data_IF_724031852502
#
_entry.id   IF_724031852502
#
_cell.length_a   1.000
_cell.length_b   1.000
_cell.length_c   1.000
_cell.angle_alpha   90.00
_cell.angle_beta   90.00
_cell.angle_gamma   90.00
#
_symmetry.space_group_name_H-M   'P 1'
#
loop_
_entity.id
_entity.type
_entity.pdbx_description
1 polymer ?
#
# COMPACT_ATOMS: atom_id res chain seq x y z
N UNK A 1 19.43 -16.73 2.74
CA UNK A 1 18.72 -16.45 2.17
C UNK A 1 17.26 -15.91 2.65
N UNK A 2 17.08 -14.32 3.66
CA UNK A 2 15.82 -14.18 3.24
C UNK A 2 14.50 -14.29 2.71
N UNK A 3 13.82 -14.55 2.99
CA UNK A 3 12.57 -14.63 2.23
C UNK A 3 11.38 -13.90 2.17
N UNK A 4 10.61 -13.11 1.17
CA UNK A 4 9.21 -12.84 1.58
C UNK A 4 7.95 -14.21 1.65
N UNK A 5 7.52 -14.46 2.48
CA UNK A 5 6.46 -15.25 2.36
C UNK A 5 4.94 -14.73 2.57
N UNK A 6 4.23 -14.85 2.00
CA UNK A 6 2.87 -14.71 1.68
C UNK A 6 2.11 -15.36 2.84
N UNK A 7 1.65 -15.15 3.75
CA UNK A 7 0.70 -16.20 4.89
C UNK A 7 -0.59 -15.69 4.30
N UNK A 8 -1.49 -16.61 4.08
CA UNK A 8 -3.19 -16.62 4.48
C UNK A 8 -3.35 -17.12 5.28
N UNK A 9 -3.86 -16.07 6.42
CA UNK A 9 -4.53 -16.61 7.37
C UNK A 9 -6.44 -16.12 7.43
N UNK A 10 -6.90 -16.70 8.61
CA UNK A 10 -8.26 -16.36 8.74
C UNK A 10 -8.90 -14.74 8.52
N UNK A 11 -7.75 -14.43 9.03
CA UNK A 11 -8.02 -12.28 8.90
C UNK A 11 -7.69 -11.64 7.52
N UNK A 12 -7.08 -12.87 6.68
CA UNK A 12 -6.88 -12.66 5.06
C UNK A 12 -5.20 -12.62 4.65
N UNK A 13 -4.80 -12.02 4.00
CA UNK A 13 -3.35 -12.11 3.12
C UNK A 13 -2.51 -11.02 4.00
N UNK A 14 -1.22 -11.97 4.31
CA UNK A 14 0.02 -11.05 5.13
C UNK A 14 1.48 -11.12 4.55
N UNK A 15 1.75 -10.60 4.34
CA UNK A 15 3.50 -10.72 3.44
C UNK A 15 4.29 -10.76 4.90
N UNK A 16 4.63 -11.51 5.16
CA UNK A 16 6.12 -11.72 6.32
C UNK A 16 7.38 -11.52 5.63
N UNK A 17 8.40 -10.99 6.11
CA UNK A 17 9.65 -10.93 6.21
C UNK A 17 10.14 -12.47 6.92
N UNK A 18 10.45 -13.53 6.42
CA UNK A 18 10.56 -14.49 7.02
C UNK A 18 11.93 -14.89 6.58
N UNK A 19 12.81 -15.52 8.00
CA UNK A 19 14.29 -15.82 7.92
C UNK A 19 14.19 -17.30 7.46
N UNK A 20 15.45 -17.64 6.48
CA UNK A 20 15.43 -18.93 6.30
C UNK A 20 16.68 -19.55 7.41
N UNK A 21 16.09 -20.86 7.64
CA UNK A 21 16.99 -21.41 8.55
C UNK A 21 17.97 -20.84 9.97
N UNK A 22 16.91 -20.13 10.66
CA UNK A 22 17.31 -19.75 11.64
C UNK A 22 17.96 -18.16 11.51
N UNK A 23 18.50 -17.67 10.12
CA UNK A 23 19.10 -16.43 10.05
C UNK A 23 18.58 -15.32 10.81
N UNK A 24 19.06 -14.31 11.27
CA UNK A 24 19.05 -13.41 11.86
C UNK A 24 18.54 -12.22 10.50
N UNK A 25 17.13 -11.54 10.71
CA UNK A 25 16.77 -10.37 9.88
C UNK A 25 18.02 -9.20 10.12
N UNK A 26 18.18 -8.72 9.68
CA UNK A 26 18.90 -7.56 10.07
C UNK A 26 17.86 -6.44 9.55
N UNK A 27 18.33 -5.48 10.60
CA UNK A 27 17.33 -4.22 10.94
C UNK A 27 17.74 -3.39 9.53
N UNK A 28 18.38 -3.24 8.55
CA UNK A 28 18.15 -3.20 6.99
C UNK A 28 17.27 -3.41 6.24
N UNK A 29 16.73 -4.85 6.43
CA UNK A 29 16.11 -5.38 5.53
C UNK A 29 14.91 -5.15 6.23
N UNK A 30 14.39 -5.20 7.21
CA UNK A 30 13.45 -4.39 8.23
C UNK A 30 12.50 -3.22 7.52
N UNK A 31 13.92 -2.33 7.70
CA UNK A 31 13.94 -0.86 7.20
C UNK A 31 13.24 -0.38 5.53
N UNK A 32 13.93 -1.34 4.90
CA UNK A 32 13.80 -1.98 3.31
C UNK A 32 12.54 -2.32 3.02
N UNK A 33 12.09 -3.44 3.61
CA UNK A 33 10.32 -3.64 3.56
C UNK A 33 9.31 -2.51 4.65
N UNK A 34 9.79 -2.07 5.26
CA UNK A 34 9.14 -0.60 5.69
C UNK A 34 8.66 -0.18 4.53
N UNK A 35 9.96 0.46 3.64
CA UNK A 35 9.54 1.44 3.17
C UNK A 35 9.02 1.04 1.69
N UNK A 36 9.02 -0.32 1.10
CA UNK A 36 8.59 -0.59 0.26
C UNK A 36 6.71 -0.95 0.82
N UNK A 37 6.27 -1.13 2.03
CA UNK A 37 5.01 -0.88 2.20
C UNK A 37 4.54 0.31 2.38
N UNK A 38 5.39 1.25 2.85
CA UNK A 38 4.99 2.57 3.05
C UNK A 38 4.59 3.34 1.13
N UNK A 39 5.60 2.98 0.31
CA UNK A 39 5.12 3.54 -0.82
C UNK A 39 4.09 2.39 -1.89
N UNK A 40 3.80 1.38 -1.25
CA UNK A 40 2.35 1.18 -1.50
C UNK A 40 1.16 1.69 -1.20
N UNK A 41 1.28 2.02 0.42
CA UNK A 41 0.28 2.62 0.97
C UNK A 41 0.03 4.06 -0.11
N UNK A 42 1.32 4.65 0.32
CA UNK A 42 1.06 5.81 -0.86
C UNK A 42 0.69 5.81 -2.22
N UNK A 43 0.34 4.84 -3.30
CA UNK A 43 0.64 4.66 -4.66
C UNK A 43 -1.50 4.40 -4.51
N UNK A 44 -1.98 3.63 -3.26
CA UNK A 44 -3.11 3.38 -3.04
C UNK A 44 -3.87 4.79 -2.37
N UNK A 45 -3.27 5.63 -1.54
CA UNK A 45 -3.52 7.13 -1.36
C UNK A 45 -3.72 8.12 -2.50
N UNK A 46 -2.65 7.89 -3.19
CA UNK A 46 -2.49 8.22 -4.61
C UNK A 46 -3.48 8.68 -5.93
N UNK A 47 -3.89 6.86 -5.65
CA UNK A 47 -5.32 6.93 -6.96
C UNK A 47 -6.75 7.29 -5.75
N UNK A 48 -7.00 7.36 -4.48
CA UNK A 48 -8.02 7.91 -3.82
C UNK A 48 -7.93 9.83 -4.22
N UNK A 49 -6.60 9.96 -4.52
CA UNK A 49 -6.79 11.45 -4.17
C UNK A 49 -7.53 11.96 -5.52
N UNK A 50 -6.43 11.05 -6.55
CA UNK A 50 -6.98 10.75 -8.07
C UNK A 50 -8.89 10.70 -8.28
N UNK A 51 -9.67 9.96 -7.96
CA UNK A 51 -10.66 9.85 -7.98
C UNK A 51 -11.58 10.39 -6.98
N UNK A 52 -11.42 11.20 -6.08
CA UNK A 52 -11.64 12.59 -5.76
C UNK A 52 -11.82 13.61 -6.17
N UNK A 53 -10.63 13.98 -6.60
CA UNK A 53 -10.23 15.09 -7.65
C UNK A 53 -11.38 15.15 -8.84
N UNK A 54 -11.36 14.06 -9.26
CA UNK A 54 -12.35 13.53 -10.70
C UNK A 54 -13.88 13.95 -10.04
N UNK A 55 -13.73 13.25 -9.03
CA UNK A 55 -15.64 13.81 -8.51
C UNK A 55 -15.89 14.92 -8.07
N UNK A 56 -14.53 16.03 -8.19
CA UNK A 56 -15.21 17.59 -7.22
C UNK A 56 -14.83 17.98 -8.72
N UNK A 57 -14.46 17.66 -9.74
CA UNK A 57 -14.22 18.56 -11.27
C UNK A 57 -15.94 18.12 -11.66
N UNK A 58 -16.47 16.92 -11.66
CA UNK A 58 -17.34 16.34 -11.84
C UNK A 58 -18.90 17.03 -11.50
N UNK A 59 -18.61 16.80 -9.88
CA UNK A 59 -19.05 18.30 -9.03
C UNK A 59 -19.56 19.58 -9.49
N UNK A 60 -18.09 20.32 -9.89
CA UNK A 60 -18.23 22.00 -10.47
C UNK A 60 -18.75 21.72 -11.74
N UNK A 61 -19.04 21.05 -12.62
CA UNK A 61 -19.33 21.01 -13.90
C UNK A 61 -20.65 20.79 -13.81
N UNK A 62 -21.45 20.04 -13.04
CA UNK A 62 -22.46 19.95 -12.44
C UNK A 62 -23.72 21.36 -11.70
N UNK A 63 -22.73 21.85 -11.04
CA UNK A 63 -23.26 23.28 -10.54
C UNK A 63 -22.69 24.11 -11.53
N UNK A 64 -22.06 24.03 -12.61
CA UNK A 64 -22.11 25.15 -13.33
C UNK A 64 -23.32 25.17 -14.39
N UNK A 65 -23.86 23.64 -14.72
CA UNK A 65 -25.06 23.34 -15.76
C UNK A 65 -26.41 23.57 -15.23
N UNK A 66 -26.34 24.14 -13.74
CA UNK A 66 -27.53 24.19 -12.89
C UNK A 66 -27.49 25.67 -12.94
N UNK A 67 -26.79 26.75 -13.04
CA UNK A 67 -26.89 27.63 -12.77
C UNK A 67 -27.34 28.75 -14.31
#
# INVERSE_FOLDING_TARGET
MPKFVCKVDEDGVRVVLDAVDGEEISAEMVAAWAAIRQSAGLNEIAYRLMGIDNALNTLADAVDRSN
#
